data_IF_525922788898
#
_entry.id   IF_525922788898
#
_cell.length_a   1.000
_cell.length_b   1.000
_cell.length_c   1.000
_cell.angle_alpha   90.00
_cell.angle_beta   90.00
_cell.angle_gamma   90.00
#
_symmetry.space_group_name_H-M   'P 1'
#
loop_
_entity.id
_entity.type
_entity.pdbx_description
1 polymer ?
#
# COMPACT_ATOMS: atom_id res chain seq x y z
N UNK A 1 -3.84 -9.71 18.67
CA UNK A 1 -4.29 -8.74 17.48
C UNK A 1 -5.67 -9.05 18.19
N UNK A 2 -5.97 -7.54 18.42
CA UNK A 2 -7.41 -7.50 18.74
C UNK A 2 -8.19 -7.71 17.70
N UNK A 3 -9.26 -8.29 17.77
CA UNK A 3 -10.34 -8.38 17.01
C UNK A 3 -10.75 -7.66 16.82
N UNK A 4 -11.13 -7.08 15.45
CA UNK A 4 -11.97 -6.00 15.02
C UNK A 4 -13.31 -6.48 14.80
N UNK A 5 -13.94 -6.10 16.83
CA UNK A 5 -15.05 -6.72 16.61
C UNK A 5 -16.00 -5.71 15.99
N UNK A 6 -17.27 -6.17 15.11
CA UNK A 6 -18.54 -5.10 14.53
C UNK A 6 -17.76 -4.08 13.52
N UNK A 7 -17.10 -4.69 12.67
CA UNK A 7 -16.61 -4.19 11.04
C UNK A 7 -18.16 -3.74 10.69
N UNK A 8 -18.26 -2.43 9.95
CA UNK A 8 -19.61 -1.87 9.43
C UNK A 8 -18.93 -0.92 8.38
N UNK A 9 -19.57 -0.53 7.58
CA UNK A 9 -19.09 0.12 5.98
C UNK A 9 -18.40 1.58 6.42
N UNK A 10 -19.30 1.76 7.65
CA UNK A 10 -18.56 3.31 7.88
C UNK A 10 -17.05 3.24 8.81
N UNK A 11 -16.59 2.08 9.07
CA UNK A 11 -15.46 1.90 10.04
C UNK A 11 -14.52 1.61 9.05
N UNK A 12 -15.07 0.60 7.89
CA UNK A 12 -14.70 0.52 6.51
C UNK A 12 -13.75 2.05 6.01
N UNK A 13 -14.69 2.81 6.10
CA UNK A 13 -14.71 4.33 5.12
C UNK A 13 -13.73 4.54 6.40
N UNK A 14 -13.66 4.89 7.55
CA UNK A 14 -12.93 4.88 8.32
C UNK A 14 -11.21 5.32 8.33
N UNK A 15 -11.03 3.48 8.29
CA UNK A 15 -9.55 3.08 8.20
C UNK A 15 -9.05 3.38 7.02
N UNK A 16 -9.68 3.54 5.46
CA UNK A 16 -9.40 3.95 4.42
C UNK A 16 -8.90 5.52 4.13
N UNK A 17 -10.16 5.87 4.84
CA UNK A 17 -9.53 7.82 4.55
C UNK A 17 -8.85 8.27 5.63
N UNK A 18 -8.30 7.31 6.64
CA UNK A 18 -7.01 7.99 7.35
C UNK A 18 -5.68 7.59 6.36
N UNK A 19 -5.89 6.26 5.82
CA UNK A 19 -4.76 6.03 5.07
C UNK A 19 -4.43 6.91 4.13
N UNK A 20 -5.72 7.70 2.96
CA UNK A 20 -5.82 8.74 1.91
C UNK A 20 -5.23 10.05 3.03
N UNK A 21 -5.95 10.33 3.96
CA UNK A 21 -5.21 11.26 4.34
C UNK A 21 -3.74 11.75 4.99
N UNK A 22 -3.11 10.53 5.42
CA UNK A 22 -1.89 10.12 5.00
C UNK A 22 -1.40 10.18 3.81
N UNK A 23 -1.56 10.12 2.68
CA UNK A 23 -1.37 9.94 1.22
C UNK A 23 -1.04 11.35 0.98
N UNK A 24 -2.17 12.19 0.91
CA UNK A 24 -2.58 13.16 0.27
C UNK A 24 -1.16 14.54 1.33
N UNK A 25 -1.01 14.40 2.75
CA UNK A 25 -0.03 15.06 3.86
C UNK A 25 1.02 14.39 2.83
N UNK A 26 1.11 13.44 2.79
CA UNK A 26 2.59 13.05 2.12
C UNK A 26 3.09 13.55 1.38
N UNK A 27 2.08 13.91 0.11
CA UNK A 27 2.31 14.48 -1.24
C UNK A 27 2.33 16.04 -0.71
N UNK A 28 1.65 16.00 -0.68
CA UNK A 28 1.79 17.87 0.11
C UNK A 28 3.26 18.44 1.02
N UNK A 29 3.69 17.55 1.61
CA UNK A 29 4.91 17.43 2.06
C UNK A 29 6.27 17.32 0.93
N UNK A 30 5.69 16.45 -0.21
CA UNK A 30 7.15 16.42 -1.53
C UNK A 30 6.93 18.01 -1.81
N UNK A 31 5.48 17.99 -2.66
CA UNK A 31 5.80 19.68 -3.18
C UNK A 31 6.07 20.76 -2.39
N UNK A 32 6.02 20.79 -1.45
CA UNK A 32 6.76 21.71 -0.49
C UNK A 32 8.46 21.46 -0.08
N UNK A 33 8.51 20.59 -0.01
CA UNK A 33 10.09 20.06 0.18
C UNK A 33 10.95 20.20 -0.94
N UNK A 34 10.37 19.90 -2.12
CA UNK A 34 11.53 19.48 -3.45
C UNK A 34 10.69 20.53 -4.57
N UNK A 35 11.73 20.62 -5.32
CA UNK A 35 11.56 21.66 -6.61
C UNK A 35 11.12 21.30 -7.97
N UNK A 36 10.82 21.25 -8.73
CA UNK A 36 10.75 20.60 -10.26
C UNK A 36 12.63 19.40 -10.80
N UNK A 37 13.33 20.04 -10.01
CA UNK A 37 14.78 19.16 -10.55
C UNK A 37 15.04 18.62 -8.95
N UNK A 38 13.91 18.47 -8.41
CA UNK A 38 14.11 17.12 -7.54
C UNK A 38 14.75 17.90 -6.25
N UNK A 39 15.54 18.79 -6.18
CA UNK A 39 16.67 19.80 -5.02
C UNK A 39 15.56 20.14 -3.96
N UNK A 40 16.22 20.35 -2.39
CA UNK A 40 15.67 20.94 -1.55
C UNK A 40 14.86 22.75 -1.88
N UNK A 41 13.88 22.41 -1.73
CA UNK A 41 12.82 23.63 -2.04
C UNK A 41 12.74 24.69 -0.83
N UNK A 42 12.94 24.29 0.51
CA UNK A 42 12.94 24.64 1.86
C UNK A 42 14.14 24.47 2.35
N UNK A 43 14.88 25.46 3.16
CA UNK A 43 16.12 25.36 3.89
C UNK A 43 15.30 25.44 5.81
N UNK A 44 15.77 24.47 6.07
CA UNK A 44 16.35 24.48 6.96
C UNK A 44 16.69 25.74 8.05
N UNK A 45 15.50 25.99 8.70
CA UNK A 45 15.72 27.63 9.81
C UNK A 45 17.60 26.90 10.47
N UNK A 46 18.38 28.17 10.83
CA UNK A 46 19.76 27.97 10.99
C UNK A 46 19.66 27.05 12.50
N UNK A 47 18.78 27.70 13.44
CA UNK A 47 18.49 27.02 14.55
C UNK A 47 17.97 25.29 14.69
N UNK A 48 17.07 24.96 13.69
CA UNK A 48 16.74 23.99 13.90
C UNK A 48 17.64 22.93 13.21
N UNK A 49 18.90 23.37 12.14
CA UNK A 49 19.49 22.67 11.43
C UNK A 49 20.45 22.49 12.38
N UNK A 50 21.06 23.22 14.00
CA UNK A 50 22.16 23.35 14.47
C UNK A 50 21.46 22.54 15.34
N UNK A 51 20.32 22.34 16.25
CA UNK A 51 19.76 21.04 16.71
C UNK A 51 19.74 19.67 16.43
N UNK A 52 19.36 19.84 15.03
CA UNK A 52 19.53 18.62 14.60
C UNK A 52 20.83 17.95 14.25
N UNK A 53 21.94 18.47 13.97
CA UNK A 53 23.14 18.40 13.91
C UNK A 53 23.80 18.00 14.77
N UNK A 54 23.66 18.53 16.25
CA UNK A 54 23.79 18.43 17.68
C UNK A 54 23.08 16.76 18.22
N UNK A 55 22.02 16.72 17.65
CA UNK A 55 21.44 15.86 17.94
C UNK A 55 21.87 14.00 17.25
N UNK A 56 21.90 14.56 15.89
CA UNK A 56 22.13 13.28 14.53
C UNK A 56 23.55 13.19 14.70
N UNK A 57 24.68 12.59 14.78
CA UNK A 57 26.00 12.15 14.17
C UNK A 57 26.02 12.71 12.58
N UNK A 58 25.07 11.95 12.45
CA UNK A 58 24.85 11.76 10.71
C UNK A 58 24.17 13.04 9.53
N UNK A 59 23.24 13.69 10.70
CA UNK A 59 22.88 15.10 10.11
C UNK A 59 23.21 15.75 8.64
N UNK A 60 24.38 16.15 9.12
CA UNK A 60 25.54 16.54 8.39
C UNK A 60 25.67 15.72 7.34
N UNK A 61 26.01 14.64 6.96
CA UNK A 61 26.03 14.46 5.72
C UNK A 61 24.81 14.03 5.20
N UNK A 62 23.57 14.07 5.89
CA UNK A 62 22.68 14.05 5.22
C UNK A 62 22.16 15.04 4.34
N UNK A 63 22.09 16.23 5.38
CA UNK A 63 21.44 17.60 4.66
C UNK A 63 22.62 17.98 3.34
N UNK A 64 23.74 17.44 3.34
CA UNK A 64 24.69 17.87 2.23
C UNK A 64 23.84 16.74 0.84
N UNK A 65 23.62 15.83 1.56
CA UNK A 65 22.82 15.48 0.31
C UNK A 65 21.49 15.55 -0.50
N UNK A 66 20.54 16.24 0.52
CA UNK A 66 19.19 16.88 0.70
C UNK A 66 18.86 17.72 -0.34
N UNK A 67 20.50 19.07 -0.19
CA UNK A 67 19.98 19.82 -0.36
C UNK A 67 20.82 20.12 -2.04
N UNK A 68 22.23 19.27 -2.32
CA UNK A 68 22.76 19.47 -3.02
C UNK A 68 23.04 18.09 -4.04
N UNK A 69 21.91 17.16 -3.18
CA UNK A 69 21.84 15.93 -4.21
C UNK A 69 21.19 16.06 -5.86
N UNK A 70 21.27 14.65 -6.03
CA UNK A 70 20.97 14.20 -7.98
C UNK A 70 19.18 13.82 -8.01
N UNK A 71 18.99 14.73 -6.94
CA UNK A 71 17.22 14.29 -7.01
C UNK A 71 16.78 12.57 -6.60
N UNK A 72 18.12 12.06 -6.24
CA UNK A 72 17.74 10.15 -5.67
C UNK A 72 16.78 10.24 -4.32
N UNK A 73 17.38 11.65 -3.32
CA UNK A 73 16.24 11.84 -1.98
C UNK A 73 14.94 11.76 -2.71
N UNK A 74 14.68 12.89 -3.69
CA UNK A 74 13.22 12.78 -3.94
C UNK A 74 12.67 11.52 -4.28
N UNK A 75 12.96 11.13 -5.32
CA UNK A 75 12.41 9.97 -5.69
C UNK A 75 12.51 8.82 -4.49
N UNK A 76 13.81 8.64 -3.48
CA UNK A 76 13.38 7.92 -2.77
C UNK A 76 11.99 8.42 -1.15
N UNK A 77 11.95 9.21 -1.64
CA UNK A 77 10.59 9.94 -0.83
C UNK A 77 9.48 9.69 -1.56
N UNK A 78 9.77 9.92 -2.41
CA UNK A 78 8.31 9.12 -3.50
C UNK A 78 7.68 7.74 -3.69
N UNK A 79 9.03 6.96 -3.53
CA UNK A 79 9.10 5.78 -3.30
C UNK A 79 8.68 4.81 -2.30
N UNK A 80 8.62 5.84 -0.65
CA UNK A 80 8.46 5.32 0.16
C UNK A 80 6.92 6.08 0.44
N UNK A 81 6.41 6.99 -0.25
CA UNK A 81 4.94 7.05 -0.63
C UNK A 81 4.29 6.16 -0.78
N UNK A 82 4.42 5.51 -1.99
CA UNK A 82 4.18 4.74 -2.57
C UNK A 82 4.06 3.08 -2.06
N UNK A 83 5.07 3.05 -1.10
CA UNK A 83 5.00 1.18 -0.41
C UNK A 83 4.30 1.62 0.59
N UNK A 84 4.22 3.02 1.02
CA UNK A 84 3.48 3.05 2.69
C UNK A 84 2.11 3.12 2.42
N UNK A 85 1.46 3.50 1.08
CA UNK A 85 0.10 3.67 1.10
C UNK A 85 -0.56 1.80 0.62
N UNK A 86 0.41 1.18 -0.10
CA UNK A 86 -0.06 0.02 -0.61
C UNK A 86 0.12 -1.03 0.45
N UNK A 87 0.87 -1.24 0.99
CA UNK A 87 1.47 -1.87 2.42
C UNK A 87 0.32 -1.46 3.49
N UNK A 88 -0.20 -0.37 3.79
CA UNK A 88 -1.11 0.19 4.85
C UNK A 88 -2.34 -0.18 4.43
N UNK A 89 -2.66 -0.10 3.23
CA UNK A 89 -4.19 -0.34 2.03
C UNK A 89 -4.39 -2.22 2.31
N UNK A 90 -3.28 -2.83 2.05
CA UNK A 90 -3.87 -4.02 1.72
C UNK A 90 -3.59 -4.46 3.17
N UNK A 91 -2.78 -4.35 4.41
CA UNK A 91 -2.93 -4.72 6.01
C UNK A 91 -4.42 -4.39 6.20
N UNK A 92 -5.15 -3.39 5.70
CA UNK A 92 -6.13 -2.81 6.92
C UNK A 92 -7.39 -4.05 5.65
N UNK A 93 -7.44 -4.03 4.33
CA UNK A 93 -7.91 -4.96 3.54
C UNK A 93 -8.07 -6.37 4.17
N UNK A 94 -6.95 -7.28 4.20
CA UNK A 94 -6.49 -8.23 4.63
C UNK A 94 -7.27 -8.53 6.47
N UNK A 95 -7.04 -7.23 7.08
CA UNK A 95 -7.44 -7.61 8.45
C UNK A 95 -9.10 -7.72 8.35
N UNK A 96 -9.44 -6.78 7.33
CA UNK A 96 -11.31 -7.45 7.21
C UNK A 96 -11.70 -8.13 6.74
N UNK A 97 -11.00 -8.79 5.61
CA UNK A 97 -11.44 -9.71 4.81
C UNK A 97 -11.61 -11.39 6.05
N UNK A 98 -10.19 -11.25 6.78
CA UNK A 98 -9.87 -12.29 8.06
C UNK A 98 -11.10 -12.17 9.15
N UNK A 99 -11.77 -11.04 9.31
CA UNK A 99 -12.60 -10.44 10.09
C UNK A 99 -13.98 -11.14 9.75
N UNK A 100 -14.01 -11.12 8.03
CA UNK A 100 -15.21 -11.70 7.63
C UNK A 100 -15.78 -12.72 7.36
N UNK A 101 -13.83 -13.06 7.47
CA UNK A 101 -14.46 -15.06 6.96
C UNK A 101 -13.51 -15.97 8.41
N UNK A 102 -13.17 -15.26 9.52
CA UNK A 102 -12.84 -15.55 10.39
C UNK A 102 -13.75 -16.47 11.86
N UNK A 103 -15.21 -16.93 11.10
CA UNK A 103 -16.18 -18.20 11.87
C UNK A 103 -15.93 -19.29 10.97
N UNK A 104 -15.06 -19.23 10.28
CA UNK A 104 -14.65 -20.83 9.18
C UNK A 104 -13.26 -21.16 9.81
N UNK A 105 -12.70 -21.01 10.05
CA UNK A 105 -11.08 -21.20 10.46
C UNK A 105 -11.01 -21.88 11.84
N UNK A 106 -11.75 -22.85 11.97
CA UNK A 106 -11.37 -23.86 12.74
C UNK A 106 -10.20 -24.79 12.67
N UNK A 107 -9.16 -24.80 11.61
CA UNK A 107 -8.17 -25.80 11.60
C UNK A 107 -7.14 -25.36 10.93
N UNK A 108 -6.58 -24.29 9.57
CA UNK A 108 -5.60 -24.37 9.82
C UNK A 108 -4.83 -22.93 9.70
N UNK A 109 -4.49 -22.15 11.00
CA UNK A 109 -3.38 -20.77 10.62
C UNK A 109 -2.08 -20.65 9.63
N UNK A 110 -1.94 -21.07 8.65
CA UNK A 110 -1.13 -20.99 7.87
C UNK A 110 -0.91 -20.83 6.51
N UNK A 111 -2.52 -20.19 6.04
CA UNK A 111 -2.67 -20.05 4.34
C UNK A 111 -3.86 -18.40 4.38
N UNK A 112 -2.98 -17.71 5.02
CA UNK A 112 -3.50 -16.31 5.75
C UNK A 112 -3.81 -15.57 3.99
N UNK A 113 -2.90 -16.17 3.16
CA UNK A 113 -2.29 -15.20 1.88
C UNK A 113 -4.13 -15.39 0.87
N UNK A 114 -4.65 -16.63 1.35
CA UNK A 114 -5.59 -16.35 0.23
C UNK A 114 -7.31 -16.50 0.24
N UNK A 115 -7.25 -15.90 1.63
CA UNK A 115 -8.45 -15.19 2.26
C UNK A 115 -9.94 -14.82 0.95
N UNK A 116 -9.05 -13.84 0.63
CA UNK A 116 -9.52 -13.22 -0.55
C UNK A 116 -10.41 -13.62 -1.74
N UNK A 117 -9.91 -14.99 -2.08
CA UNK A 117 -10.04 -16.13 -2.60
C UNK A 117 -11.48 -16.81 -2.57
N UNK A 118 -11.59 -16.47 -1.22
CA UNK A 118 -13.51 -17.20 -1.14
C UNK A 118 -14.47 -16.87 -1.85
N UNK A 119 -15.25 -17.72 -2.24
CA UNK A 119 -16.62 -17.01 -3.72
C UNK A 119 -17.68 -16.78 -2.32
N UNK A 120 -17.72 -16.86 -0.58
CA UNK A 120 -18.10 -15.91 -0.31
C UNK A 120 -17.99 -14.27 -0.23
N UNK A 121 -16.71 -13.66 -0.02
CA UNK A 121 -16.60 -12.32 -0.91
C UNK A 121 -17.42 -12.03 -1.94
N UNK A 122 -17.63 -12.50 -2.89
CA UNK A 122 -18.69 -12.08 -4.08
C UNK A 122 -17.21 -11.53 -5.20
N UNK A 123 -16.28 -11.99 -5.27
CA UNK A 123 -15.24 -11.37 -5.84
C UNK A 123 -15.81 -12.04 -7.51
N UNK A 124 -15.48 -10.72 -8.55
CA UNK A 124 -15.02 -11.79 -9.90
C UNK A 124 -14.09 -12.07 -9.85
N UNK A 125 -13.71 -12.73 -10.80
CA UNK A 125 -12.41 -13.35 -11.62
C UNK A 125 -11.20 -11.98 -11.78
N UNK A 126 -12.07 -10.82 -12.35
CA UNK A 126 -10.82 -10.10 -12.51
C UNK A 126 -10.58 -9.33 -11.35
N UNK A 127 -11.56 -9.11 -10.22
CA UNK A 127 -11.41 -8.44 -9.56
C UNK A 127 -10.23 -9.07 -8.40
N UNK A 128 -10.37 -10.49 -8.41
CA UNK A 128 -9.54 -11.56 -7.84
C UNK A 128 -8.02 -11.92 -8.17
N UNK A 129 -8.02 -11.08 -9.98
CA UNK A 129 -7.12 -10.97 -10.79
C UNK A 129 -6.11 -9.24 -10.10
N UNK A 130 -6.48 -8.45 -9.80
CA UNK A 130 -6.37 -6.84 -9.54
C UNK A 130 -6.15 -7.36 -8.25
N UNK A 131 -6.36 -8.10 -7.25
CA UNK A 131 -5.80 -8.69 -5.92
C UNK A 131 -4.49 -9.41 -5.57
N UNK A 132 -4.55 -10.45 -6.96
CA UNK A 132 -3.42 -11.15 -7.35
C UNK A 132 -2.39 -10.10 -6.88
N UNK A 133 -1.99 -8.80 -7.88
CA UNK A 133 -1.31 -8.09 -8.42
C UNK A 133 -1.25 -7.61 -7.25
N UNK A 134 -2.37 -6.72 -6.25
CA UNK A 134 -1.75 -6.09 -5.16
C UNK A 134 -0.83 -6.36 -3.95
N UNK A 135 -1.67 -7.84 -3.77
CA UNK A 135 -0.74 -8.73 -2.83
C UNK A 135 0.89 -8.80 -3.40
N UNK A 136 1.04 -9.14 -4.92
CA UNK A 136 2.17 -9.42 -5.42
C UNK A 136 3.29 -8.10 -5.33
N UNK A 137 2.60 -6.85 -4.95
CA UNK A 137 2.98 -5.75 -5.35
C UNK A 137 3.41 -4.90 -3.64
N UNK A 138 2.35 -5.99 -2.67
CA UNK A 138 3.20 -5.14 -1.03
C UNK A 138 3.51 -6.32 -0.88
N UNK A 139 4.23 -7.99 -1.47
CA UNK A 139 4.96 -8.50 -1.04
C UNK A 139 6.56 -8.30 -1.51
N UNK A 140 6.42 -7.27 -2.77
CA UNK A 140 7.76 -7.17 -3.50
C UNK A 140 8.30 -5.81 -2.45
N UNK A 141 7.89 -5.15 -1.99
CA UNK A 141 7.99 -3.80 -1.10
C UNK A 141 8.81 -4.45 -0.17
N UNK A 142 7.70 -5.50 0.64
CA UNK A 142 7.86 -5.61 1.79
C UNK A 142 9.30 -6.49 2.46
N UNK A 143 9.67 -7.69 1.46
CA UNK A 143 10.52 -8.80 1.18
C UNK A 143 11.75 -8.67 -0.21
N UNK A 144 11.30 -7.74 -0.75
CA UNK A 144 11.99 -8.42 -1.95
C UNK A 144 12.38 -6.43 -2.34
N UNK A 145 12.60 -5.12 -1.49
CA UNK A 145 12.79 -3.77 -1.66
C UNK A 145 12.44 -3.33 -3.01
N UNK A 146 10.88 -3.58 -3.46
CA UNK A 146 10.13 -3.34 -4.25
C UNK A 146 10.23 -3.94 -6.15
N UNK A 147 11.34 -5.08 -5.80
CA UNK A 147 11.36 -5.91 -6.71
C UNK A 147 10.96 -7.05 -7.08
N UNK A 148 11.23 -6.92 -8.84
CA UNK A 148 9.63 -8.56 -8.86
C UNK A 148 11.04 -9.80 -8.44
N UNK A 149 9.83 -10.59 -8.00
CA UNK A 149 10.48 -11.51 -7.24
C UNK A 149 10.44 -12.81 -8.15
N UNK A 150 10.67 -13.90 -8.06
CA UNK A 150 11.25 -15.17 -8.96
C UNK A 150 10.05 -16.27 -8.07
N UNK A 151 9.50 -16.08 -7.41
CA UNK A 151 8.61 -17.61 -6.60
C UNK A 151 7.12 -17.40 -7.25
N UNK A 152 6.71 -16.37 -7.72
CA UNK A 152 5.27 -15.95 -8.05
C UNK A 152 5.14 -15.34 -9.37
N UNK A 153 4.74 -16.09 -10.28
CA UNK A 153 4.73 -15.19 -12.20
C UNK A 153 3.54 -14.22 -11.82
N UNK A 154 3.33 -12.83 -12.32
CA UNK A 154 2.65 -11.92 -12.60
C UNK A 154 2.64 -11.19 -13.95
N UNK A 155 1.91 -11.08 -15.12
CA UNK A 155 1.48 -10.64 -15.99
C UNK A 155 -0.22 -10.00 -16.03
N UNK A 156 0.06 -8.72 -15.72
CA UNK A 156 -1.53 -8.19 -15.22
C UNK A 156 -1.00 -6.75 -16.04
N UNK A 157 -2.34 -6.25 -16.73
CA UNK A 157 -2.47 -5.08 -17.00
C UNK A 157 -3.26 -4.56 -15.88
N UNK A 158 -3.18 -3.32 -15.15
CA UNK A 158 -4.12 -2.49 -14.11
C UNK A 158 -3.79 -0.92 -14.44
N UNK A 159 -5.12 -0.10 -14.67
CA UNK A 159 -4.87 1.20 -15.07
C UNK A 159 -3.97 1.36 -15.67
N UNK A 160 -3.91 0.60 -17.37
CA UNK A 160 -3.10 0.60 -18.14
C UNK A 160 -1.64 0.67 -18.35
N UNK A 161 -1.15 0.36 -17.31
CA UNK A 161 0.41 0.03 -16.76
C UNK A 161 0.50 -2.09 -16.85
N UNK A 162 1.68 -2.46 -17.15
CA UNK A 162 1.79 -3.45 -17.51
C UNK A 162 2.39 -4.03 -16.34
N UNK A 163 2.39 -4.66 -15.37
CA UNK A 163 3.13 -5.33 -14.09
C UNK A 163 3.27 -6.95 -14.74
N UNK A 164 4.23 -6.98 -15.24
CA UNK A 164 5.28 -7.97 -15.90
C UNK A 164 6.54 -8.80 -15.01
N UNK A 165 6.69 -10.23 -14.88
CA UNK A 165 7.99 -10.28 -14.05
C UNK A 165 8.66 -11.27 -15.03
N UNK A 166 7.65 -11.64 -15.92
CA UNK A 166 8.75 -12.12 -17.37
C UNK A 166 10.11 -11.54 -17.74
N UNK A 167 11.56 -12.26 -17.67
CA UNK A 167 12.29 -11.34 -18.03
C UNK A 167 12.81 -10.21 -16.91
N UNK A 168 12.36 -9.90 -16.00
CA UNK A 168 12.27 -8.75 -15.02
C UNK A 168 12.60 -9.15 -13.92
N UNK A 169 12.77 -10.42 -13.33
CA UNK A 169 13.00 -11.07 -11.97
C UNK A 169 14.48 -10.06 -11.30
N UNK A 170 14.40 -9.12 -10.35
CA UNK A 170 14.96 -8.55 -9.67
C UNK A 170 15.01 -7.10 -10.28
N UNK A 171 14.50 -6.58 -11.31
CA UNK A 171 14.21 -5.63 -11.40
C UNK A 171 13.39 -4.93 -10.44
N UNK A 172 13.19 -3.63 -10.65
CA UNK A 172 12.50 -2.81 -9.43
C UNK A 172 11.21 -2.14 -10.24
N UNK A 173 10.23 -2.89 -9.65
CA UNK A 173 9.02 -2.55 -9.68
C UNK A 173 8.51 -1.22 -9.67
N UNK A 174 8.29 -0.39 -11.06
CA UNK A 174 8.37 0.96 -11.47
C UNK A 174 6.94 1.38 -11.48
N UNK A 175 6.28 2.41 -10.75
CA UNK A 175 5.13 2.30 -10.53
C UNK A 175 5.06 4.04 -11.48
N UNK A 176 4.88 4.35 -12.53
CA UNK A 176 5.26 5.48 -12.98
C UNK A 176 3.99 6.54 -12.76
N UNK A 177 2.92 6.51 -12.30
CA UNK A 177 1.45 7.12 -12.05
C UNK A 177 1.16 6.94 -10.34
N UNK A 178 1.39 8.60 -9.94
CA UNK A 178 0.67 8.22 -8.57
C UNK A 178 -0.97 8.22 -8.64
N UNK A 179 -1.55 8.14 -9.98
CA UNK A 179 -3.06 7.48 -9.98
C UNK A 179 -3.06 6.02 -10.17
N UNK A 180 -2.09 5.21 -10.11
CA UNK A 180 -2.84 3.81 -10.30
C UNK A 180 -2.49 3.56 -8.72
N UNK A 181 -1.37 4.06 -7.84
CA UNK A 181 -1.14 3.73 -6.92
C UNK A 181 -2.65 4.10 -5.98
N UNK A 182 -3.43 5.31 -5.89
CA UNK A 182 -4.25 6.04 -5.66
C UNK A 182 -5.36 4.97 -6.01
N UNK A 183 -5.00 4.41 -7.18
CA UNK A 183 -6.48 3.78 -7.53
C UNK A 183 -6.77 2.24 -6.82
N UNK A 184 -5.29 2.13 -6.74
CA UNK A 184 -5.12 0.38 -5.91
C UNK A 184 -5.54 0.66 -4.20
N UNK A 185 -5.40 1.62 -3.78
CA UNK A 185 -5.94 2.29 -2.52
C UNK A 185 -7.54 2.42 -2.70
N UNK A 186 -8.33 3.10 -3.65
CA UNK A 186 -9.84 2.86 -3.71
C UNK A 186 -10.40 1.76 -4.26
N UNK A 187 -9.56 0.73 -5.02
CA UNK A 187 -10.43 -0.59 -5.16
C UNK A 187 -10.38 -1.24 -3.85
N UNK A 188 -9.06 -1.53 -3.04
CA UNK A 188 -9.04 -2.29 -2.15
C UNK A 188 -10.18 -1.43 -1.11
N UNK A 189 -10.31 -0.38 -1.23
CA UNK A 189 -11.58 0.27 -0.10
C UNK A 189 -13.05 -0.62 -0.86
N UNK A 190 -13.17 -0.07 -2.32
CA UNK A 190 -14.85 -0.53 -2.70
C UNK A 190 -14.59 -2.23 -2.32
N UNK A 191 -13.54 -3.26 -2.25
CA UNK A 191 -13.80 -4.27 -2.33
C UNK A 191 -14.05 -5.04 -1.06
N UNK A 192 -13.41 -4.44 -0.08
CA UNK A 192 -14.01 -4.35 1.46
C UNK A 192 -15.40 -4.25 2.16
N UNK A 193 -16.02 -3.06 1.04
CA UNK A 193 -17.13 -3.07 1.32
C UNK A 193 -17.79 -3.91 0.38
N UNK A 194 -17.89 -4.44 -0.47
CA UNK A 194 -18.54 -5.40 -1.17
C UNK A 194 -18.39 -7.03 -0.65
N UNK A 195 -17.12 -7.46 -0.15
CA UNK A 195 -17.25 -8.16 0.73
C UNK A 195 -18.08 -8.54 1.84
N UNK A 196 -17.80 -7.01 2.52
CA UNK A 196 -19.15 -6.67 3.96
C UNK A 196 -20.44 -7.08 3.50
N UNK A 197 -20.33 -6.46 2.87
CA UNK A 197 -21.87 -6.35 1.98
C UNK A 197 -22.61 -7.69 1.60
N UNK A 198 -21.66 -8.83 1.10
CA UNK A 198 -21.85 -10.20 0.36
C UNK A 198 -21.86 -10.88 1.77
N UNK A 199 -21.32 -10.67 2.78
CA UNK A 199 -20.96 -11.74 3.68
C UNK A 199 -22.45 -11.66 4.44
N UNK A 200 -22.38 -10.39 4.68
CA UNK A 200 -23.91 -9.70 5.35
C UNK A 200 -25.46 -10.20 4.85
N UNK A 201 -25.09 -9.98 3.78
CA UNK A 201 -26.48 -11.07 2.86
C UNK A 201 -26.78 -12.26 3.16
N UNK A 202 -25.45 -13.09 2.78
CA UNK A 202 -25.59 -14.81 3.25
C UNK A 202 -25.70 -14.89 4.73
N UNK A 203 -25.34 -14.29 5.70
CA UNK A 203 -25.63 -14.39 6.81
C UNK A 203 -27.40 -14.33 7.18
N UNK A 204 -27.74 -12.95 6.81
CA UNK A 204 -29.26 -13.24 6.78
C UNK A 204 -30.09 -14.32 5.73
N UNK A 205 -29.52 -14.64 4.95
CA UNK A 205 -30.54 -15.54 4.27
C UNK A 205 -29.92 -17.00 4.84
N UNK A 206 -29.51 -17.27 6.02
CA UNK A 206 -29.21 -18.12 6.56
C UNK A 206 -27.85 -19.37 6.03
N UNK A 207 -27.35 -18.61 5.00
CA UNK A 207 -26.65 -19.67 4.35
C UNK A 207 -25.29 -19.40 4.37
N UNK A 208 -24.81 -18.33 5.08
CA UNK A 208 -23.38 -18.17 5.88
C UNK A 208 -22.63 -19.19 7.19
#
# INVERSE_FOLDING_TARGET
>A
MEKITNINEKKIDGYFDTIKTIFFTKLEAELLLFNENGQAALTLDKNASAKLKNTFSDFKKFEKYFYYGDGTIKKNFHDEIFSSIIIASWVIFELIIKDLTSKDYSEKENDISLDYKSNKLGFSKDEKNDLDLFYYIRNSFIHYNGAYYKYKKINHIYEGQTFSSNGHEGEQIEINNLKVVYKMHLDMQRLAKKAWTNVNSLKKEGKA
#
